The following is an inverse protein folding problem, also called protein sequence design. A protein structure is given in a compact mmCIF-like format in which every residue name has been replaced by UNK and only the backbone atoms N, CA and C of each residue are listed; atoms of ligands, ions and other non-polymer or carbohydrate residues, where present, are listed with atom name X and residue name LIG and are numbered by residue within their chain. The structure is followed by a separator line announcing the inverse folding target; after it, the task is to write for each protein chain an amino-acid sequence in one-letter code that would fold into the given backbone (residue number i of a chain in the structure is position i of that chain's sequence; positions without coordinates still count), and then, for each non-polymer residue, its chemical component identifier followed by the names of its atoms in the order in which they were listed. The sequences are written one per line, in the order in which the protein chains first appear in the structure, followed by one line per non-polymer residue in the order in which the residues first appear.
data_IF_649216186185
#
_entry.id   IF_649216186185
#
_cell.length_a   1.000
_cell.length_b   1.000
_cell.length_c   1.000
_cell.angle_alpha   90.00
_cell.angle_beta   90.00
_cell.angle_gamma   90.00
#
_symmetry.space_group_name_H-M   'P 1'
#
loop_
_entity.id
_entity.type
_entity.pdbx_description
1 polymer ?
#
# COMPACT_ATOMS: atom_id res chain seq x y z
N UNK A 1 -11.18 32.17 57.94
CA UNK A 1 -10.88 32.20 56.43
C UNK A 1 -10.99 30.87 55.45
N UNK A 2 -11.19 30.96 54.45
CA UNK A 2 -11.34 29.91 53.41
C UNK A 2 -13.15 29.76 52.62
N UNK A 3 -13.66 30.48 52.63
CA UNK A 3 -14.64 29.87 51.34
C UNK A 3 -14.01 29.25 50.00
N UNK A 4 -14.92 28.14 49.43
CA UNK A 4 -14.94 28.19 48.17
C UNK A 4 -16.54 27.72 47.31
N UNK A 5 -16.49 28.53 46.58
CA UNK A 5 -17.79 28.52 45.57
C UNK A 5 -16.97 27.91 44.65
N UNK A 6 -19.01 27.60 43.89
CA UNK A 6 -19.18 27.25 42.30
C UNK A 6 -19.02 25.93 41.69
N UNK A 7 -20.12 25.87 41.66
CA UNK A 7 -20.24 25.36 39.97
C UNK A 7 -20.44 24.32 39.36
N UNK A 8 -21.52 23.75 39.37
CA UNK A 8 -21.68 22.32 38.32
C UNK A 8 -22.14 23.29 36.78
N UNK A 9 -21.17 22.95 36.69
CA UNK A 9 -20.82 23.33 34.96
C UNK A 9 -21.63 22.56 33.96
N UNK A 10 -22.74 23.08 33.51
CA UNK A 10 -23.18 22.79 31.83
C UNK A 10 -23.24 21.93 31.24
N UNK A 11 -24.34 20.99 30.87
CA UNK A 11 -24.26 20.31 29.89
C UNK A 11 -24.00 21.05 28.23
N UNK A 12 -22.85 19.87 27.63
CA UNK A 12 -22.57 20.28 26.20
C UNK A 12 -23.21 19.48 25.45
N UNK A 13 -23.66 20.50 24.01
CA UNK A 13 -24.65 19.47 23.30
C UNK A 13 -22.97 18.79 22.21
N UNK A 14 -23.38 17.11 21.91
CA UNK A 14 -22.61 16.90 20.98
C UNK A 14 -22.35 17.24 19.46
N UNK A 15 -21.33 18.23 18.95
CA UNK A 15 -21.28 18.17 18.06
C UNK A 15 -21.05 17.26 16.77
N UNK A 16 -22.20 17.50 15.71
CA UNK A 16 -22.01 16.77 15.09
C UNK A 16 -21.47 17.13 13.67
N UNK A 17 -20.33 16.79 13.44
CA UNK A 17 -19.81 16.83 12.75
C UNK A 17 -19.74 16.54 11.42
N UNK A 18 -20.04 16.85 10.24
CA UNK A 18 -20.59 16.52 9.17
C UNK A 18 -19.42 16.64 8.45
N UNK A 19 -18.61 15.62 8.18
CA UNK A 19 -17.10 15.10 7.67
C UNK A 19 -18.32 15.02 6.51
N UNK A 20 -17.43 15.83 4.86
CA UNK A 20 -17.94 15.72 3.83
C UNK A 20 -17.95 13.97 3.37
N UNK A 21 -18.78 13.39 2.43
CA UNK A 21 -18.84 12.04 1.56
C UNK A 21 -17.94 12.14 0.79
N UNK A 22 -16.92 11.56 0.57
CA UNK A 22 -15.81 10.95 -0.10
C UNK A 22 -16.22 9.25 -0.54
N UNK A 23 -17.47 9.24 -0.26
CA UNK A 23 -17.48 7.37 -0.47
C UNK A 23 -18.10 7.19 -1.42
N UNK A 24 -17.84 7.76 -2.96
CA UNK A 24 -18.24 7.27 -4.00
C UNK A 24 -17.39 6.20 -4.68
N UNK A 25 -16.83 5.59 -4.21
CA UNK A 25 -16.47 4.33 -4.98
C UNK A 25 -15.97 2.82 -3.72
N UNK A 26 -17.14 3.08 -3.06
CA UNK A 26 -16.88 1.95 -1.94
C UNK A 26 -17.73 1.33 -1.68
N UNK A 27 -19.03 1.16 -1.97
CA UNK A 27 -20.65 0.57 -1.44
C UNK A 27 -20.83 -0.49 -1.81
N UNK A 28 -19.95 -1.58 -2.48
CA UNK A 28 -19.89 -3.18 -2.68
C UNK A 28 -19.45 -4.22 -1.82
N UNK A 29 -18.47 -3.29 -0.52
CA UNK A 29 -17.50 -3.69 -0.03
C UNK A 29 -18.06 -4.04 1.24
N UNK A 30 -18.81 -5.30 2.04
CA UNK A 30 -18.39 -6.07 3.16
C UNK A 30 -17.82 -5.20 4.57
N UNK A 31 -18.19 -5.22 5.26
CA UNK A 31 -17.67 -4.74 6.78
C UNK A 31 -15.94 -5.51 6.89
N UNK A 32 -16.23 -7.12 6.70
CA UNK A 32 -15.14 -7.80 6.74
C UNK A 32 -14.07 -7.66 5.55
N UNK A 33 -14.59 -7.28 4.22
CA UNK A 33 -13.53 -6.80 3.18
C UNK A 33 -12.58 -5.32 3.34
N UNK A 34 -13.43 -4.52 4.11
CA UNK A 34 -13.52 -3.08 4.65
C UNK A 34 -12.18 -3.42 5.64
N UNK A 35 -12.38 -4.24 6.42
CA UNK A 35 -11.32 -4.60 7.40
C UNK A 35 -9.84 -5.31 6.73
N UNK A 36 -9.99 -6.46 5.96
CA UNK A 36 -9.30 -6.89 5.40
C UNK A 36 -8.04 -5.92 4.29
N UNK A 37 -8.69 -5.07 3.92
CA UNK A 37 -8.03 -3.95 3.23
C UNK A 37 -7.27 -3.11 4.17
N UNK A 38 -7.73 -2.22 5.28
CA UNK A 38 -7.16 -1.60 5.83
C UNK A 38 -6.35 -1.77 6.52
N UNK A 39 -6.38 -3.58 6.94
CA UNK A 39 -5.02 -4.69 7.62
C UNK A 39 -3.85 -4.84 6.53
N UNK A 40 -4.35 -4.83 5.26
CA UNK A 40 -3.46 -4.82 4.03
C UNK A 40 -2.68 -3.95 4.13
N UNK A 41 -3.83 -2.58 4.07
CA UNK A 41 -2.66 -1.36 3.78
C UNK A 41 -1.93 -0.98 4.91
N UNK A 42 -2.66 -1.06 5.93
CA UNK A 42 -1.41 -0.76 7.34
C UNK A 42 -0.27 -1.56 7.24
N UNK A 43 -0.42 -2.77 6.89
CA UNK A 43 1.10 -3.76 6.98
C UNK A 43 2.14 -3.38 5.60
N UNK A 44 1.76 -3.15 4.62
CA UNK A 44 2.02 -2.39 3.79
C UNK A 44 3.08 -1.29 3.76
N UNK A 45 2.33 -0.41 4.58
CA UNK A 45 2.88 0.56 4.67
C UNK A 45 4.59 0.56 5.71
N UNK A 46 4.22 -0.19 7.21
CA UNK A 46 5.07 -0.98 8.08
C UNK A 46 6.44 -1.36 7.44
N UNK A 47 6.15 -1.92 6.21
CA UNK A 47 7.44 -2.89 5.31
C UNK A 47 7.92 -2.13 4.69
N UNK A 48 7.36 -0.68 3.70
CA UNK A 48 7.97 0.18 3.18
C UNK A 48 9.05 1.22 3.52
N UNK A 49 8.83 1.63 4.78
CA UNK A 49 10.09 2.04 4.89
C UNK A 49 11.34 1.61 5.77
N UNK A 50 11.64 -0.04 5.25
CA UNK A 50 12.84 -0.38 5.57
C UNK A 50 13.55 -0.30 4.70
N UNK A 51 13.41 -0.10 2.85
CA UNK A 51 14.04 -0.18 1.65
C UNK A 51 13.70 0.49 0.84
N UNK A 52 14.18 1.50 0.51
CA UNK A 52 14.36 2.63 -0.71
C UNK A 52 14.05 1.77 -2.20
N UNK A 53 13.33 2.27 -3.39
CA UNK A 53 13.16 1.84 -4.65
C UNK A 53 14.18 1.16 -5.19
N UNK A 54 15.25 2.57 -5.28
CA UNK A 54 17.04 1.86 -5.89
C UNK A 54 17.54 0.40 -5.12
N UNK A 55 17.10 0.66 -3.83
CA UNK A 55 17.86 -0.92 -3.02
C UNK A 55 17.07 -2.22 -3.17
N UNK A 56 16.04 -1.77 -3.93
CA UNK A 56 15.01 -3.47 -4.37
C UNK A 56 15.16 -3.68 -5.71
N UNK A 57 15.29 -2.36 -6.27
CA UNK A 57 16.06 -2.46 -7.68
C UNK A 57 17.41 -3.29 -8.19
N UNK A 58 18.26 -2.93 -6.96
CA UNK A 58 19.83 -3.62 -7.01
C UNK A 58 19.70 -4.77 -6.97
N UNK A 59 18.64 -5.20 -5.56
CA UNK A 59 18.48 -6.47 -5.19
C UNK A 59 17.99 -7.59 -6.30
N UNK A 60 17.00 -7.06 -7.54
CA UNK A 60 16.49 -7.09 -8.63
C UNK A 60 17.38 -8.06 -9.69
N UNK A 61 18.11 -6.76 -9.91
CA UNK A 61 19.68 -7.23 -10.99
C UNK A 61 20.26 -8.21 -10.79
N UNK A 62 20.73 -8.41 -9.42
CA UNK A 62 21.55 -9.75 -8.46
C UNK A 62 21.03 -10.40 -8.52
N UNK A 63 19.63 -10.81 -8.47
CA UNK A 63 18.95 -12.03 -8.36
C UNK A 63 18.47 -12.45 -10.15
N UNK A 64 18.20 -11.18 -10.98
CA UNK A 64 18.21 -11.42 -12.54
C UNK A 64 19.79 -11.93 -13.10
N UNK A 65 20.93 -11.86 -12.18
CA UNK A 65 22.26 -11.79 -12.60
C UNK A 65 22.56 -13.84 -12.53
N UNK A 66 22.04 -13.55 -11.27
CA UNK A 66 21.61 -15.11 -10.52
C UNK A 66 20.34 -16.19 -11.46
N UNK A 67 19.73 -15.61 -12.09
CA UNK A 67 18.44 -16.44 -12.89
C UNK A 67 17.32 -16.77 -11.94
N UNK A 68 17.33 -15.89 -10.41
CA UNK A 68 16.34 -16.23 -9.61
C UNK A 68 15.26 -15.22 -9.66
N UNK A 69 14.50 -15.73 -10.90
CA UNK A 69 13.73 -14.92 -11.15
C UNK A 69 12.25 -14.71 -10.82
N UNK A 70 12.09 -15.70 -9.73
CA UNK A 70 11.15 -15.78 -8.57
C UNK A 70 11.37 -14.65 -8.07
N UNK A 71 12.47 -14.90 -7.16
CA UNK A 71 13.15 -13.71 -6.43
C UNK A 71 12.92 -12.47 -7.03
N UNK A 72 13.54 -12.21 -7.98
CA UNK A 72 13.49 -10.88 -8.73
C UNK A 72 12.35 -10.17 -8.76
N UNK A 73 11.19 -10.71 -8.73
CA UNK A 73 9.92 -10.58 -9.29
C UNK A 73 9.08 -9.61 -8.24
N UNK A 74 9.78 -10.80 -6.68
CA UNK A 74 9.46 -10.34 -4.98
C UNK A 74 9.70 -9.30 -5.08
N UNK A 75 10.91 -8.64 -5.21
CA UNK A 75 11.79 -6.99 -5.54
C UNK A 75 11.33 -6.61 -6.29
N UNK A 76 10.61 -6.67 -7.15
CA UNK A 76 10.00 -5.66 -8.55
C UNK A 76 8.49 -5.24 -7.26
N UNK A 77 8.19 -6.48 -7.10
CA UNK A 77 6.52 -6.56 -6.39
C UNK A 77 6.73 -5.38 -5.18
N UNK A 78 7.56 -5.29 -4.42
CA UNK A 78 7.79 -4.30 -3.23
C UNK A 78 8.44 -3.46 -3.59
N UNK A 79 9.42 -2.80 -4.41
CA UNK A 79 9.63 -1.79 -5.60
C UNK A 79 8.21 -0.99 -5.59
N UNK A 80 7.16 -1.88 -6.44
CA UNK A 80 6.03 -1.35 -6.78
C UNK A 80 4.97 -0.49 -5.71
N UNK A 81 5.15 -1.82 -4.57
CA UNK A 81 4.50 -1.58 -3.29
C UNK A 81 4.71 -0.41 -2.63
N UNK A 82 6.21 0.44 -3.06
CA UNK A 82 6.71 2.03 -2.45
C UNK A 82 6.52 2.99 -3.75
N UNK A 83 6.37 2.61 -4.54
CA UNK A 83 6.08 3.69 -5.87
C UNK A 83 5.46 2.90 -7.16
N UNK A 84 4.32 2.58 -7.34
CA UNK A 84 3.47 1.39 -7.82
C UNK A 84 3.77 2.59 -9.76
N UNK A 85 3.95 3.84 -10.03
CA UNK A 85 4.22 4.22 -11.11
C UNK A 85 5.69 4.14 -11.41
N UNK A 86 6.76 3.32 -11.29
CA UNK A 86 7.92 3.12 -11.33
C UNK A 86 8.08 2.33 -12.24
N UNK A 87 8.70 3.34 -13.48
CA UNK A 87 8.57 2.80 -14.73
C UNK A 87 9.57 1.51 -15.20
N UNK A 88 10.87 1.83 -14.29
CA UNK A 88 12.03 0.57 -14.25
C UNK A 88 11.53 0.02 -13.50
N UNK A 89 10.91 -0.71 -12.07
CA UNK A 89 10.36 -2.07 -11.62
C UNK A 89 8.79 -2.25 -12.43
N UNK A 90 8.59 -1.97 -13.23
CA UNK A 90 7.44 -1.92 -14.03
C UNK A 90 8.06 -2.76 -15.12
N UNK A 91 9.09 -2.20 -15.91
CA UNK A 91 9.98 -3.19 -17.01
C UNK A 91 10.93 -4.17 -16.65
N UNK A 92 10.69 -4.03 -15.99
CA UNK A 92 11.61 -5.41 -15.11
C UNK A 92 11.12 -6.63 -14.43
N UNK A 93 9.54 -5.93 -14.44
CA UNK A 93 8.61 -7.14 -13.85
C UNK A 93 7.79 -7.94 -15.19
N UNK A 94 7.92 -6.96 -16.12
CA UNK A 94 7.55 -7.55 -17.52
C UNK A 94 8.07 -8.82 -18.08
N UNK A 95 9.46 -8.01 -17.87
CA UNK A 95 10.62 -9.05 -18.22
C UNK A 95 10.36 -10.49 -17.61
N UNK A 96 10.86 -10.17 -16.23
CA UNK A 96 10.51 -11.34 -15.14
C UNK A 96 9.48 -12.03 -15.56
N UNK A 97 8.61 -11.46 -15.58
CA UNK A 97 7.35 -12.81 -15.72
C UNK A 97 7.00 -13.25 -17.17
N UNK A 98 7.92 -12.72 -18.27
CA UNK A 98 8.27 -13.03 -19.52
C UNK A 98 9.25 -14.69 -19.52
N UNK A 99 9.80 -14.27 -18.45
CA UNK A 99 11.38 -15.55 -18.35
C UNK A 99 10.58 -16.18 -17.19
N UNK A 100 9.58 -16.15 -16.66
CA UNK A 100 9.05 -17.43 -15.99
C UNK A 100 8.09 -17.98 -16.33
N UNK A 101 7.51 -17.53 -17.74
CA UNK A 101 6.52 -18.09 -18.54
C UNK A 101 4.87 -17.87 -18.36
N UNK A 102 5.12 -16.57 -17.26
CA UNK A 102 3.74 -16.21 -16.70
C UNK A 102 3.35 -14.90 -17.72
N UNK A 103 3.23 -14.97 -19.03
CA UNK A 103 2.86 -14.48 -20.77
C UNK A 103 1.63 -13.48 -20.50
N UNK A 104 0.77 -13.77 -19.53
CA UNK A 104 -0.51 -13.50 -18.57
C UNK A 104 -0.03 -12.25 -18.25
N UNK A 105 0.45 -12.26 -16.86
CA UNK A 105 0.77 -11.32 -16.19
C UNK A 105 1.72 -9.89 -17.10
N UNK A 106 2.78 -10.88 -17.66
CA UNK A 106 3.57 -9.92 -18.62
C UNK A 106 2.99 -8.79 -19.28
N UNK A 107 1.97 -9.38 -20.39
CA UNK A 107 0.50 -8.50 -20.93
C UNK A 107 0.28 -7.68 -19.76
N UNK A 108 -0.33 -7.64 -18.91
CA UNK A 108 -0.98 -7.14 -17.99
C UNK A 108 -0.25 -5.74 -17.48
N UNK A 109 1.03 -6.15 -17.10
CA UNK A 109 2.85 -4.37 -17.05
C UNK A 109 2.80 -4.18 -18.55
N UNK A 110 2.28 -4.69 -19.55
CA UNK A 110 2.47 -3.84 -20.68
C UNK A 110 1.52 -3.20 -21.10
N UNK A 111 0.28 -2.92 -20.78
CA UNK A 111 -0.46 -2.94 -20.93
C UNK A 111 -1.30 -1.46 -20.11
N UNK A 112 -0.21 -1.52 -19.04
CA UNK A 112 -0.63 -0.51 -17.74
C UNK A 112 0.33 1.10 -17.99
#
# INVERSE_FOLDING_TARGET
MGGQARGKKKNKPKRKDKRPNRDAGFVTLSPQERMKLRMHEKAKKKTAEKYSVEQLLEKTEECMDSFDFEMAGLFCQRALDVEATNLQALDMLGHIYSELGDTDKAKEISFL
#
